data_IF_802335752773
#
_entry.id   IF_802335752773
#
_cell.length_a   1.000
_cell.length_b   1.000
_cell.length_c   1.000
_cell.angle_alpha   90.00
_cell.angle_beta   90.00
_cell.angle_gamma   90.00
#
_symmetry.space_group_name_H-M   'P 1'
#
loop_
_entity.id
_entity.type
_entity.pdbx_description
1 polymer ?
#
# COMPACT_ATOMS: atom_id res chain seq x y z
N UNK A 1 -8.13 -18.91 13.33
CA UNK A 1 -7.99 -17.33 13.51
C UNK A 1 -6.98 -17.64 12.65
N UNK A 2 -6.75 -17.00 11.22
CA UNK A 2 -5.57 -16.85 10.77
C UNK A 2 -4.62 -15.57 11.45
N UNK A 3 -3.50 -15.47 11.43
CA UNK A 3 -2.89 -14.15 11.89
C UNK A 3 -2.90 -13.29 10.43
N UNK A 4 -3.46 -12.35 10.73
CA UNK A 4 -3.47 -10.65 10.07
C UNK A 4 -2.05 -10.16 9.80
N UNK A 5 -1.47 -10.69 8.84
CA UNK A 5 -0.85 -9.93 8.21
C UNK A 5 -0.39 -8.51 9.03
N UNK A 6 1.34 -8.48 9.42
CA UNK A 6 1.35 -6.78 9.80
C UNK A 6 1.52 -5.94 8.54
N UNK A 7 0.60 -4.98 9.13
CA UNK A 7 0.19 -3.64 8.08
C UNK A 7 1.66 -2.85 8.34
N UNK A 8 2.33 -1.98 7.21
CA UNK A 8 2.97 -1.14 7.40
C UNK A 8 1.98 -0.06 7.28
N UNK A 9 1.85 0.65 8.29
CA UNK A 9 1.41 2.53 8.10
C UNK A 9 2.02 3.47 7.70
N UNK A 10 1.81 4.19 6.89
CA UNK A 10 3.28 5.07 6.55
C UNK A 10 2.14 6.06 5.56
N UNK A 11 2.49 7.56 5.80
CA UNK A 11 1.82 8.76 5.89
C UNK A 11 1.97 8.60 4.04
N UNK A 12 3.22 8.75 3.30
CA UNK A 12 3.54 8.80 2.31
C UNK A 12 3.21 7.39 1.47
N UNK A 13 2.33 6.25 1.93
CA UNK A 13 2.36 4.98 1.49
C UNK A 13 2.16 4.53 0.00
N UNK A 14 0.63 5.79 -0.56
CA UNK A 14 -0.22 5.85 -1.24
C UNK A 14 1.41 6.00 -2.75
N UNK A 15 2.21 6.76 -2.60
CA UNK A 15 3.30 7.28 -3.49
C UNK A 15 3.55 5.91 -4.09
N UNK A 16 4.07 5.40 -3.12
CA UNK A 16 5.14 4.02 -2.71
C UNK A 16 4.33 2.52 -3.23
N UNK A 17 3.15 2.68 -3.23
CA UNK A 17 1.88 1.39 -3.52
C UNK A 17 1.88 2.03 -5.24
N UNK A 18 1.37 2.99 -5.47
CA UNK A 18 1.24 3.21 -6.93
C UNK A 18 2.94 3.49 -7.62
N UNK A 19 3.68 3.75 -7.30
CA UNK A 19 4.78 3.21 -8.22
C UNK A 19 5.11 1.75 -8.19
N UNK A 20 4.93 1.02 -7.12
CA UNK A 20 5.02 -0.58 -7.03
C UNK A 20 4.09 -1.18 -7.85
N UNK A 21 2.78 -0.84 -7.70
CA UNK A 21 1.77 -1.27 -8.86
C UNK A 21 2.06 -0.87 -10.70
N UNK A 22 2.40 0.12 -10.81
CA UNK A 22 2.28 0.71 -11.94
C UNK A 22 3.71 0.26 -12.70
N UNK A 23 4.88 0.19 -12.07
CA UNK A 23 6.03 -0.25 -12.65
C UNK A 23 6.41 -1.99 -12.54
N UNK A 24 5.89 -2.70 -11.65
CA UNK A 24 5.75 -4.30 -11.55
C UNK A 24 5.42 -4.74 -13.27
N UNK A 25 4.23 -4.24 -13.34
CA UNK A 25 3.47 -4.65 -14.54
C UNK A 25 4.28 -3.81 -16.23
N UNK A 26 5.58 -3.45 -16.06
CA UNK A 26 6.20 -2.74 -17.01
C UNK A 26 7.39 -3.01 -17.30
N UNK A 27 7.98 -3.53 -16.04
CA UNK A 27 9.49 -3.78 -16.61
C UNK A 27 10.26 -4.84 -15.45
N UNK A 28 11.28 -5.82 -15.57
CA UNK A 28 11.73 -6.97 -15.78
C UNK A 28 13.06 -6.78 -14.89
N UNK A 29 12.72 -6.71 -13.13
CA UNK A 29 14.09 -7.73 -12.30
C UNK A 29 12.82 -7.77 -11.14
N UNK A 30 12.32 -8.88 -10.79
CA UNK A 30 11.94 -9.12 -9.28
C UNK A 30 12.72 -8.86 -8.05
N UNK A 31 13.31 -8.29 -7.71
CA UNK A 31 13.85 -7.40 -6.53
C UNK A 31 12.68 -8.38 -5.41
N UNK A 32 13.92 -8.87 -4.60
CA UNK A 32 12.96 -9.42 -3.15
C UNK A 32 11.99 -8.52 -2.53
N UNK A 33 12.66 -6.92 -2.78
CA UNK A 33 12.09 -6.11 -1.85
C UNK A 33 10.97 -5.42 -2.55
N UNK A 34 10.58 -5.57 -4.28
CA UNK A 34 8.93 -5.34 -4.69
C UNK A 34 8.31 -6.40 -4.11
N UNK A 35 8.59 -7.86 -4.53
CA UNK A 35 7.69 -8.93 -4.52
C UNK A 35 7.30 -8.76 -3.02
N UNK A 36 8.18 -8.13 -1.92
CA UNK A 36 8.01 -8.11 -0.46
C UNK A 36 7.07 -6.86 -0.37
N UNK A 37 6.69 -6.04 -0.71
CA UNK A 37 5.97 -4.34 -0.98
C UNK A 37 5.01 -4.75 -1.64
N UNK A 38 4.96 -5.72 -2.73
CA UNK A 38 3.55 -6.01 -3.46
C UNK A 38 2.82 -7.31 -2.81
N UNK A 39 3.21 -7.58 -2.11
CA UNK A 39 2.47 -8.42 -0.88
C UNK A 39 2.21 -8.06 0.52
N UNK A 40 3.00 -7.08 0.61
CA UNK A 40 2.71 -6.66 2.30
C UNK A 40 1.63 -5.41 2.16
N UNK A 41 0.69 -5.90 3.05
CA UNK A 41 -0.64 -4.92 3.12
C UNK A 41 0.19 -3.49 3.68
N UNK A 42 -0.07 -2.45 3.09
CA UNK A 42 0.54 -0.96 3.55
C UNK A 42 -0.93 -0.21 3.19
N UNK A 43 -1.17 0.44 4.63
CA UNK A 43 -1.73 1.88 4.55
C UNK A 43 -1.29 3.40 5.05
N UNK A 44 -2.12 4.32 4.61
CA UNK A 44 -1.99 5.80 5.62
C UNK A 44 -2.68 5.92 6.52
N UNK A 45 -2.57 6.80 7.42
CA UNK A 45 -3.08 6.78 8.56
C UNK A 45 -4.43 7.93 7.70
N UNK A 46 -5.56 7.52 9.08
CA UNK A 46 -6.67 8.25 8.81
C UNK A 46 -6.73 9.99 8.40
N UNK A 47 -5.35 10.75 8.74
CA UNK A 47 -5.53 12.24 8.69
C UNK A 47 -4.65 11.90 7.72
N UNK A 48 -4.04 11.70 6.50
CA UNK A 48 -3.60 11.47 5.49
C UNK A 48 -4.60 11.35 4.31
N UNK A 49 -5.67 10.28 5.00
CA UNK A 49 -6.91 9.68 4.09
C UNK A 49 -7.84 10.52 3.76
N UNK A 50 -7.99 11.46 4.64
CA UNK A 50 -8.72 12.61 4.65
C UNK A 50 -8.72 13.39 4.02
N UNK A 51 -7.38 13.91 4.23
CA UNK A 51 -7.04 15.03 3.66
C UNK A 51 -6.21 15.06 2.23
N UNK A 52 -5.77 13.70 1.79
CA UNK A 52 -4.87 13.91 0.71
C UNK A 52 -4.80 12.14 -0.28
N UNK A 53 -5.93 12.27 -0.80
CA UNK A 53 -6.03 10.94 -1.33
C UNK A 53 -6.88 11.02 -2.92
N UNK A 54 -6.37 10.98 -3.86
CA UNK A 54 -6.86 10.15 -5.28
C UNK A 54 -7.73 8.74 -5.19
N UNK A 55 -8.25 8.90 -6.34
CA UNK A 55 -9.54 7.28 -6.67
C UNK A 55 -8.59 6.01 -5.70
N UNK A 56 -7.15 5.89 -6.56
CA UNK A 56 -6.37 4.76 -6.02
C UNK A 56 -6.00 5.00 -4.67
N UNK A 57 -6.01 5.60 -3.82
CA UNK A 57 -5.61 5.41 -2.58
C UNK A 57 -6.94 4.80 -2.17
N UNK A 58 -8.26 5.29 -2.17
CA UNK A 58 -9.00 4.75 -1.74
C UNK A 58 -9.60 3.73 -2.02
N UNK A 59 -9.44 3.01 -3.07
CA UNK A 59 -9.29 1.43 -3.39
C UNK A 59 -8.73 0.88 -3.02
N UNK A 60 -7.38 1.22 -2.64
CA UNK A 60 -6.19 0.68 -2.14
C UNK A 60 -5.81 0.45 -0.95
N UNK A 61 -5.89 1.74 0.19
CA UNK A 61 -5.29 1.95 1.34
C UNK A 61 -5.79 2.73 2.16
N UNK A 62 -7.83 2.12 1.79
CA UNK A 62 -8.23 2.48 2.95
C UNK A 62 -8.22 2.01 4.57
N UNK A 63 -7.52 2.83 5.28
CA UNK A 63 -7.30 2.58 6.97
C UNK A 63 -8.78 1.93 7.88
N UNK A 64 -9.91 1.85 7.06
CA UNK A 64 -11.03 1.29 8.13
C UNK A 64 -11.25 0.44 6.97
N UNK A 65 -10.52 -0.53 6.27
CA UNK A 65 -10.72 -1.47 5.25
C UNK A 65 -9.18 -2.66 5.95
N UNK A 66 -8.19 -2.10 6.21
CA UNK A 66 -6.91 -2.14 6.23
C UNK A 66 -6.48 -1.85 7.80
N UNK A 67 -7.45 -1.90 8.89
CA UNK A 67 -7.31 -1.80 10.16
C UNK A 67 -5.86 -2.22 10.44
N UNK A 68 -5.20 -1.59 11.42
CA UNK A 68 -3.86 -2.14 12.03
C UNK A 68 -4.12 -2.80 13.14
#
# INVERSE_FOLDING_TARGET
AGKLAPTIVYDDGCHLVKYVKNHIGRDLTKTSAMELLASTPISVDRSHFRNHVGDFSRQNMNPDKNPC
#
